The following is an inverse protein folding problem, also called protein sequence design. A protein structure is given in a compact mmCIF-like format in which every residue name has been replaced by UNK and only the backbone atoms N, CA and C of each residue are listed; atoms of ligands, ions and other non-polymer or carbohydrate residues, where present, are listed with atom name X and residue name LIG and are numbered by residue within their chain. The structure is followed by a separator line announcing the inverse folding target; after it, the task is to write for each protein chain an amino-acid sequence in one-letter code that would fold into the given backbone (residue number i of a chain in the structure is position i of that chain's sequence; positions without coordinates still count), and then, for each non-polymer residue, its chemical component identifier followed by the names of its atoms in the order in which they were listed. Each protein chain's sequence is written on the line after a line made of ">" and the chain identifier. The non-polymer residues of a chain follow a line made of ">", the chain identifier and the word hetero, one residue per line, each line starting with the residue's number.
data_IF_349209279072
#
_entry.id   IF_349209279072
#
_cell.length_a   1.000
_cell.length_b   1.000
_cell.length_c   1.000
_cell.angle_alpha   90.00
_cell.angle_beta   90.00
_cell.angle_gamma   90.00
#
_symmetry.space_group_name_H-M   'P 1'
#
loop_
_entity.id
_entity.type
_entity.pdbx_description
1 polymer ?
#
# COMPACT_ATOMS: atom_id res chain seq x y z
N UNK A 1 -27.42 1.21 19.08
CA UNK A 1 -26.07 0.74 18.46
C UNK A 1 -26.04 2.62 17.85
N UNK A 2 -26.98 3.49 17.57
CA UNK A 2 -27.01 4.52 16.59
C UNK A 2 -26.28 5.90 18.46
N UNK A 3 -26.89 5.76 19.20
CA UNK A 3 -26.31 6.29 20.18
C UNK A 3 -25.18 6.21 20.63
N UNK A 4 -24.98 5.02 20.99
CA UNK A 4 -23.71 5.02 21.06
C UNK A 4 -22.38 4.94 20.61
N UNK A 5 -22.78 5.14 19.42
CA UNK A 5 -21.77 5.42 17.99
C UNK A 5 -21.68 7.33 18.12
N UNK A 6 -22.33 7.35 17.94
CA UNK A 6 -22.77 9.35 18.35
C UNK A 6 -21.97 9.94 19.75
N UNK A 7 -22.20 8.55 21.02
CA UNK A 7 -21.20 9.32 22.23
C UNK A 7 -19.86 9.40 21.49
N UNK A 8 -19.02 7.91 21.55
CA UNK A 8 -17.65 7.86 21.00
C UNK A 8 -17.40 8.52 19.84
N UNK A 9 -18.53 9.23 19.07
CA UNK A 9 -17.87 10.31 17.99
C UNK A 9 -17.60 11.41 19.03
N UNK A 10 -18.64 11.80 19.42
CA UNK A 10 -18.43 13.49 20.59
C UNK A 10 -17.07 12.67 21.45
N UNK A 11 -16.97 11.65 22.30
CA UNK A 11 -15.72 11.37 22.81
C UNK A 11 -14.73 11.60 22.15
N UNK A 12 -14.60 10.95 21.57
CA UNK A 12 -13.09 10.72 19.92
C UNK A 12 -12.73 12.36 19.98
N UNK A 13 -14.00 13.06 19.29
CA UNK A 13 -13.68 14.66 18.96
C UNK A 13 -13.33 15.66 20.44
N UNK A 14 -13.96 15.17 21.55
CA UNK A 14 -13.25 16.40 22.77
C UNK A 14 -11.78 15.92 22.66
N UNK A 15 -11.55 14.49 22.66
CA UNK A 15 -9.86 14.40 22.76
C UNK A 15 -8.97 15.00 21.72
N UNK A 16 -9.32 14.91 20.28
CA UNK A 16 -8.79 15.30 19.27
C UNK A 16 -9.00 16.95 20.10
N UNK A 17 -9.92 17.53 20.26
CA UNK A 17 -10.09 19.28 20.59
C UNK A 17 -8.80 19.70 22.12
N UNK A 18 -9.16 18.77 22.76
CA UNK A 18 -8.10 18.87 24.07
C UNK A 18 -7.07 18.85 23.68
N UNK A 19 -6.35 17.60 22.56
CA UNK A 19 -4.97 17.58 21.95
C UNK A 19 -4.88 19.03 21.25
N UNK A 20 -5.79 19.47 20.85
CA UNK A 20 -5.49 20.48 19.71
C UNK A 20 -5.24 21.70 20.41
N UNK A 21 -5.66 22.21 21.47
CA UNK A 21 -5.21 23.33 22.67
C UNK A 21 -3.91 23.41 23.63
N UNK A 22 -3.03 22.13 23.12
CA UNK A 22 -1.61 22.36 23.64
C UNK A 22 -1.15 23.59 22.74
N UNK A 23 -0.68 24.32 23.17
CA UNK A 23 0.30 25.72 22.57
C UNK A 23 1.72 25.34 21.94
N UNK A 24 2.69 25.77 20.98
CA UNK A 24 3.48 25.82 20.73
C UNK A 24 4.35 24.50 19.96
N UNK A 25 3.99 24.57 18.69
CA UNK A 25 4.72 23.81 17.48
C UNK A 25 3.87 22.33 17.81
N UNK A 26 2.56 22.00 17.40
CA UNK A 26 1.99 21.09 16.62
C UNK A 26 2.32 19.74 15.60
N UNK A 27 3.13 20.40 15.29
CA UNK A 27 3.77 19.51 13.96
C UNK A 27 5.48 20.10 13.83
N UNK A 28 6.27 19.31 14.80
CA UNK A 28 8.04 19.45 14.93
C UNK A 28 8.27 19.10 13.83
N UNK A 29 8.34 18.60 12.72
CA UNK A 29 8.92 18.41 11.48
C UNK A 29 7.74 17.08 10.68
N UNK A 30 7.93 18.18 9.03
CA UNK A 30 7.23 17.23 8.10
C UNK A 30 8.01 16.67 7.58
N UNK A 31 8.30 15.49 6.67
CA UNK A 31 8.88 14.63 5.60
C UNK A 31 8.26 14.35 4.73
N UNK A 32 8.45 14.49 3.32
CA UNK A 32 8.16 13.89 1.99
C UNK A 32 9.40 12.84 1.53
N UNK A 33 8.91 11.46 1.87
CA UNK A 33 9.67 10.53 1.30
C UNK A 33 9.10 9.52 0.23
N UNK A 34 10.21 9.04 -0.74
CA UNK A 34 10.12 7.89 -1.69
C UNK A 34 10.18 6.65 -1.29
N UNK A 35 10.09 5.81 -1.97
CA UNK A 35 10.99 4.76 -1.75
C UNK A 35 11.35 3.94 -3.23
N UNK A 36 12.86 4.28 -3.70
CA UNK A 36 13.50 3.98 -4.74
C UNK A 36 13.06 2.50 -5.36
N UNK A 37 13.25 1.44 -3.93
CA UNK A 37 12.73 0.10 -4.42
C UNK A 37 11.41 -0.34 -4.98
N UNK A 38 10.22 0.59 -4.86
CA UNK A 38 9.16 -0.07 -5.53
C UNK A 38 8.95 1.24 -6.76
N UNK A 39 10.01 2.08 -6.97
CA UNK A 39 9.79 2.41 -8.42
C UNK A 39 9.93 1.62 -9.91
N UNK A 40 10.19 0.37 -9.43
CA UNK A 40 10.08 -0.83 -10.38
C UNK A 40 8.16 -0.71 -10.88
N UNK A 41 7.74 -0.54 -10.23
CA UNK A 41 6.22 -1.22 -10.15
C UNK A 41 5.36 -0.06 -10.13
N UNK A 42 6.04 0.50 -9.05
CA UNK A 42 4.51 1.98 -8.40
C UNK A 42 5.54 2.90 -8.06
N UNK A 43 5.22 4.03 -8.34
CA UNK A 43 5.24 5.37 -7.61
C UNK A 43 5.05 5.65 -6.18
N UNK A 44 5.42 5.14 -5.04
CA UNK A 44 4.96 5.16 -3.79
C UNK A 44 5.59 6.53 -2.46
N UNK A 45 4.75 7.77 -2.60
CA UNK A 45 4.80 8.88 -2.58
C UNK A 45 4.05 8.93 -0.33
N UNK A 46 4.80 9.31 0.17
CA UNK A 46 4.89 9.56 1.29
C UNK A 46 4.90 10.93 2.03
N UNK A 47 4.34 11.25 3.34
CA UNK A 47 3.82 12.10 3.65
C UNK A 47 4.13 11.89 5.48
N UNK A 48 5.58 11.97 6.20
CA UNK A 48 5.47 11.77 7.80
C UNK A 48 5.66 13.30 8.43
N UNK A 49 4.61 12.65 9.34
CA UNK A 49 4.37 13.75 10.55
C UNK A 49 4.59 13.35 11.92
N UNK A 50 5.37 14.68 11.95
CA UNK A 50 6.47 14.02 13.62
C UNK A 50 5.17 14.25 14.68
N UNK A 51 4.36 13.82 15.60
CA UNK A 51 3.22 14.22 16.55
C UNK A 51 4.09 14.43 17.94
N UNK A 52 5.23 13.36 18.10
CA UNK A 52 5.54 13.85 19.28
C UNK A 52 7.24 12.80 19.18
N UNK A 53 7.98 13.19 20.40
CA UNK A 53 9.57 12.43 20.01
C UNK A 53 9.67 11.00 20.21
N UNK A 54 8.23 10.09 20.61
CA UNK A 54 8.16 9.13 19.94
C UNK A 54 7.03 8.73 18.74
N UNK A 55 6.24 9.58 18.29
CA UNK A 55 5.33 8.70 17.85
C UNK A 55 5.36 9.69 16.34
N UNK A 56 4.98 9.17 15.35
CA UNK A 56 4.93 9.79 14.04
C UNK A 56 4.21 9.18 13.25
N UNK A 57 3.02 9.59 12.69
CA UNK A 57 2.78 9.31 11.50
C UNK A 57 2.69 9.30 10.32
N UNK A 58 2.49 8.14 9.45
CA UNK A 58 2.75 8.24 8.18
C UNK A 58 1.67 7.77 7.17
N UNK A 59 1.11 8.72 5.99
CA UNK A 59 0.13 8.74 4.96
C UNK A 59 0.87 8.29 3.51
N UNK A 60 0.63 7.68 2.85
CA UNK A 60 0.82 7.39 1.83
C UNK A 60 0.19 7.44 0.30
N UNK A 61 0.49 7.63 -0.85
CA UNK A 61 -0.46 7.34 -1.74
C UNK A 61 0.75 6.81 -2.78
N UNK A 62 0.05 5.71 -3.95
CA UNK A 62 1.11 4.89 -4.37
C UNK A 62 0.39 5.06 -5.76
N UNK A 63 0.45 4.95 -7.27
CA UNK A 63 0.65 5.57 -8.61
C UNK A 63 1.42 3.73 -8.80
N UNK A 64 0.23 3.11 -8.94
CA UNK A 64 0.87 1.62 -10.01
C UNK A 64 0.43 1.53 -11.41
N UNK A 65 2.06 1.60 -12.04
CA UNK A 65 1.77 1.97 -13.55
C UNK A 65 1.89 0.88 -14.42
N UNK A 66 2.83 -0.06 -13.63
CA UNK A 66 2.45 -1.84 -14.06
C UNK A 66 2.72 -3.13 -13.24
N UNK A 67 2.00 -4.37 -12.87
CA UNK A 67 1.56 -5.38 -11.79
C UNK A 67 2.60 -6.58 -12.31
N UNK A 68 3.96 -6.34 -13.39
CA UNK A 68 4.99 -7.41 -13.57
C UNK A 68 5.28 -7.97 -12.48
N UNK A 69 5.52 -7.48 -11.72
CA UNK A 69 6.33 -8.68 -10.46
C UNK A 69 5.25 -9.32 -10.01
N UNK A 70 4.16 -9.36 -9.92
CA UNK A 70 2.56 -10.38 -9.84
C UNK A 70 2.92 -11.70 -10.96
N UNK A 71 2.89 -10.93 -11.88
CA UNK A 71 2.73 -12.05 -13.21
C UNK A 71 4.31 -12.63 -13.02
N UNK A 72 5.38 -12.62 -12.35
CA UNK A 72 6.49 -13.38 -12.59
C UNK A 72 5.92 -13.84 -11.22
N UNK A 73 5.21 -13.85 -10.07
CA UNK A 73 5.15 -14.79 -9.39
C UNK A 73 4.28 -15.47 -9.55
N UNK A 74 2.89 -15.21 -9.65
CA UNK A 74 1.86 -15.75 -10.14
C UNK A 74 1.80 -17.18 -11.36
N UNK A 75 2.54 -16.39 -12.39
CA UNK A 75 2.42 -17.42 -13.67
C UNK A 75 3.96 -18.05 -13.66
N UNK A 76 5.30 -17.82 -13.57
CA UNK A 76 6.44 -18.06 -13.59
C UNK A 76 6.80 -18.97 -12.44
N UNK A 77 6.11 -18.73 -11.32
CA UNK A 77 6.84 -19.46 -10.07
C UNK A 77 5.59 -20.25 -9.33
N UNK A 78 5.39 -21.71 -9.89
CA UNK A 78 4.35 -22.74 -9.05
C UNK A 78 4.44 -22.74 -7.84
N UNK A 79 3.37 -21.81 -6.70
CA UNK A 79 3.62 -21.90 -5.54
C UNK A 79 2.28 -22.71 -5.50
N UNK A 80 1.56 -23.92 -5.89
CA UNK A 80 0.04 -24.35 -6.11
C UNK A 80 -0.94 -23.76 -5.55
N UNK A 81 -1.13 -22.12 -6.35
CA UNK A 81 -2.27 -21.33 -6.39
C UNK A 81 -2.59 -21.24 -7.60
N UNK A 82 -4.30 -21.30 -7.33
CA UNK A 82 -4.89 -20.86 -8.40
C UNK A 82 -4.38 -20.15 -9.22
N UNK A 83 -4.40 -19.99 -10.53
CA UNK A 83 -3.76 -18.61 -11.65
C UNK A 83 -5.14 -18.21 -12.01
N UNK A 84 -4.69 -16.53 -11.78
CA UNK A 84 -5.89 -15.58 -12.46
C UNK A 84 -6.11 -15.89 -13.10
N UNK A 85 -7.50 -16.11 -14.18
CA UNK A 85 -7.44 -16.00 -15.45
C UNK A 85 -7.31 -14.60 -16.08
N UNK A 86 -6.13 -13.72 -16.38
CA UNK A 86 -5.81 -12.71 -16.91
C UNK A 86 -4.65 -12.97 -17.74
N UNK A 87 -4.58 -11.81 -18.92
CA UNK A 87 -4.03 -12.61 -19.81
C UNK A 87 -2.58 -11.74 -19.31
N UNK A 88 -1.33 -11.88 -19.91
CA UNK A 88 -0.32 -11.34 -19.70
C UNK A 88 -0.10 -10.31 -20.27
N UNK A 89 -0.88 -9.74 -21.39
CA UNK A 89 -0.61 -8.40 -21.86
C UNK A 89 -1.37 -7.23 -20.62
N UNK A 90 -2.55 -7.88 -20.43
CA UNK A 90 -3.59 -7.30 -18.95
C UNK A 90 -2.22 -6.95 -17.61
N UNK A 91 -1.00 -7.82 -17.56
CA UNK A 91 -0.30 -7.79 -16.47
C UNK A 91 0.70 -6.53 -16.66
N UNK A 92 0.92 -6.63 -17.85
CA UNK A 92 1.72 -5.42 -18.04
C UNK A 92 1.23 -4.04 -18.36
N UNK A 93 -0.12 -3.92 -18.66
CA UNK A 93 -0.45 -2.40 -18.46
C UNK A 93 -1.17 -2.39 -17.65
N UNK A 94 -1.40 -3.03 -16.55
CA UNK A 94 -2.40 -2.86 -15.45
C UNK A 94 -1.67 -1.46 -14.74
N UNK A 95 -3.01 -0.36 -14.37
CA UNK A 95 -2.22 0.79 -13.53
C UNK A 95 -3.12 1.21 -12.70
N UNK A 96 -2.85 1.80 -11.65
CA UNK A 96 -3.51 1.30 -10.04
C UNK A 96 -3.13 2.66 -8.98
N UNK A 97 -3.62 2.14 -8.12
CA UNK A 97 -3.77 3.35 -7.12
C UNK A 97 -4.02 2.83 -6.09
N UNK A 98 -2.89 3.13 -4.86
CA UNK A 98 -2.89 2.51 -3.55
C UNK A 98 -2.99 3.85 -2.70
N UNK A 99 -3.18 3.51 -1.02
CA UNK A 99 -3.37 4.18 -0.11
C UNK A 99 -2.08 3.11 0.99
N UNK A 100 -1.52 3.89 1.57
CA UNK A 100 -1.08 3.33 2.97
C UNK A 100 -1.30 4.65 3.87
N UNK A 101 -0.97 3.59 4.64
CA UNK A 101 -0.94 4.54 6.73
C UNK A 101 0.04 3.54 7.57
N UNK A 102 0.61 4.25 8.40
CA UNK A 102 1.56 3.97 9.33
C UNK A 102 1.46 4.46 10.53
N UNK A 103 1.74 3.67 11.66
CA UNK A 103 2.08 4.61 12.98
C UNK A 103 3.36 3.89 13.62
N UNK A 104 4.59 5.08 13.48
CA UNK A 104 6.21 4.52 13.84
C UNK A 104 5.94 5.29 15.40
N UNK A 105 6.13 4.26 16.06
CA UNK A 105 6.39 4.37 17.31
C UNK A 105 8.25 4.16 17.43
N UNK A 106 9.00 5.29 18.24
CA UNK A 106 10.47 4.86 18.27
C UNK A 106 11.01 4.54 19.64
N UNK A 107 11.54 3.44 19.68
CA UNK A 107 11.96 2.62 20.74
C UNK A 107 13.14 3.08 21.41
N UNK A 108 14.02 4.11 20.50
CA UNK A 108 15.05 4.55 20.96
C UNK A 108 15.06 6.12 20.34
N UNK A 109 14.95 6.87 21.36
CA UNK A 109 14.68 8.70 21.01
C UNK A 109 15.53 9.28 19.90
N UNK A 110 15.19 10.12 19.16
CA UNK A 110 15.37 10.86 18.46
C UNK A 110 16.68 11.95 18.75
N UNK A 111 16.77 12.15 20.32
CA UNK A 111 17.53 13.54 20.59
C UNK A 111 19.28 12.60 22.00
N UNK A 112 19.17 10.98 21.62
CA UNK A 112 20.22 10.64 22.30
C UNK A 112 21.17 10.30 21.67
N UNK A 113 22.26 11.61 21.66
CA UNK A 113 23.65 11.71 21.82
C UNK A 113 24.09 12.55 20.19
N UNK A 114 25.44 13.06 19.97
CA UNK A 114 25.51 13.77 18.92
C UNK A 114 26.21 13.48 17.74
N UNK A 115 26.00 12.45 17.36
CA UNK A 115 25.55 11.92 16.01
C UNK A 115 24.10 11.16 15.38
N UNK A 116 24.48 11.81 14.47
CA UNK A 116 23.50 12.09 12.99
C UNK A 116 22.35 10.77 13.15
N UNK A 117 22.23 9.75 13.87
CA UNK A 117 21.46 8.81 13.68
C UNK A 117 20.59 8.89 14.33
N UNK A 118 19.26 9.48 14.24
CA UNK A 118 18.35 9.53 14.76
C UNK A 118 17.16 8.60 14.60
N UNK A 119 16.83 7.41 15.36
CA UNK A 119 16.28 6.66 16.07
C UNK A 119 15.35 5.42 15.47
N UNK A 120 15.73 4.20 16.07
CA UNK A 120 15.31 2.91 15.56
C UNK A 120 13.31 3.05 16.41
N UNK A 121 12.64 2.60 15.11
CA UNK A 121 11.25 2.46 15.55
C UNK A 121 10.86 1.68 14.90
N UNK A 122 9.80 0.64 15.47
CA UNK A 122 8.30 0.08 15.22
C UNK A 122 7.38 0.69 14.42
N UNK A 123 6.89 0.01 13.28
CA UNK A 123 6.02 0.39 12.47
C UNK A 123 4.75 -0.27 12.07
N UNK A 124 3.81 -0.47 12.84
CA UNK A 124 2.86 -1.00 11.83
C UNK A 124 2.11 -0.29 11.03
N UNK A 125 1.72 -1.23 9.70
CA UNK A 125 1.47 -0.22 8.09
C UNK A 125 0.13 -1.09 8.11
N UNK A 126 -0.64 -0.48 7.38
CA UNK A 126 -1.95 -0.32 6.72
C UNK A 126 -1.64 -0.20 4.74
N UNK A 127 -2.21 -1.21 4.40
CA UNK A 127 -2.11 -1.05 3.29
C UNK A 127 -3.25 -1.55 2.02
N UNK A 128 -3.51 -0.80 1.27
CA UNK A 128 -4.91 -1.38 0.23
C UNK A 128 -4.34 -0.44 -0.84
N UNK A 129 -5.03 -1.23 -2.28
CA UNK A 129 -4.54 -1.01 -3.40
C UNK A 129 -5.44 -1.21 -4.42
N UNK A 130 -5.79 -0.83 -5.50
CA UNK A 130 -6.20 -1.22 -6.68
C UNK A 130 -5.86 -1.16 -7.95
N UNK A 131 -5.82 -2.32 -8.31
CA UNK A 131 -5.27 -2.52 -10.03
C UNK A 131 -6.29 -2.67 -10.87
N UNK A 132 -6.34 -2.09 -11.90
CA UNK A 132 -6.97 -2.09 -12.93
C UNK A 132 -6.38 -2.65 -14.55
N UNK A 133 -6.85 -3.98 -14.90
CA UNK A 133 -6.73 -4.36 -15.89
C UNK A 133 -6.90 -3.68 -17.57
N UNK A 134 -6.06 -3.93 -18.47
CA UNK A 134 -7.33 -3.18 -19.63
C UNK A 134 -7.98 -4.27 -20.31
N UNK A 135 -9.02 -3.68 -20.41
CA UNK A 135 -10.12 -4.42 -21.14
C UNK A 135 -9.71 -5.02 -22.20
N UNK A 136 -10.22 -6.14 -22.92
CA UNK A 136 -9.80 -7.20 -24.33
C UNK A 136 -11.10 -6.75 -24.98
N UNK A 137 -11.12 -7.29 -25.96
CA UNK A 137 -12.11 -6.97 -26.58
C UNK A 137 -11.98 -8.32 -27.58
N UNK A 138 -13.20 -9.18 -27.36
CA UNK A 138 -12.93 -10.36 -27.91
C UNK A 138 -13.94 -11.02 -28.82
N UNK A 139 -13.77 -11.27 -30.01
CA UNK A 139 -15.15 -11.09 -31.00
C UNK A 139 -15.47 -13.19 -31.08
N UNK A 140 -16.85 -13.33 -30.34
CA UNK A 140 -17.30 -14.45 -30.34
C UNK A 140 -19.32 -14.20 -31.54
N UNK A 141 -18.75 -15.73 -31.70
CA UNK A 141 -20.08 -15.46 -32.97
C UNK A 141 -20.54 -14.30 -33.82
N UNK A 142 -19.63 -13.63 -34.45
CA UNK A 142 -19.74 -12.19 -34.86
C UNK A 142 -20.14 -10.82 -34.02
N UNK A 143 -20.53 -11.11 -32.91
CA UNK A 143 -20.23 -10.40 -31.83
C UNK A 143 -19.14 -10.21 -30.87
N UNK A 144 -18.90 -8.55 -30.89
CA UNK A 144 -17.98 -8.05 -29.98
C UNK A 144 -18.15 -8.03 -28.26
N UNK A 145 -17.51 -8.55 -27.43
CA UNK A 145 -17.78 -8.48 -26.66
C UNK A 145 -16.39 -8.37 -25.64
N UNK A 146 -16.33 -6.80 -23.96
CA UNK A 146 -15.63 -6.75 -23.65
C UNK A 146 -14.93 -7.64 -22.32
N UNK A 147 -14.05 -8.31 -22.51
CA UNK A 147 -13.21 -8.82 -21.51
C UNK A 147 -12.80 -7.73 -20.04
N UNK A 148 -12.76 -8.11 -18.75
CA UNK A 148 -12.82 -6.98 -17.91
C UNK A 148 -11.81 -7.44 -16.37
N UNK A 149 -10.80 -7.06 -15.77
CA UNK A 149 -10.05 -7.77 -14.68
C UNK A 149 -10.02 -6.50 -13.88
N UNK A 150 -9.99 -6.89 -12.63
CA UNK A 150 -9.47 -6.07 -11.48
C UNK A 150 -9.01 -6.56 -10.79
N UNK A 151 -7.59 -6.17 -9.40
CA UNK A 151 -7.48 -7.04 -8.28
C UNK A 151 -7.25 -5.82 -6.98
N UNK A 152 -7.86 -5.93 -5.80
CA UNK A 152 -7.55 -5.73 -4.83
C UNK A 152 -6.66 -6.11 -3.80
N UNK A 153 -5.90 -5.12 -3.43
CA UNK A 153 -4.77 -5.72 -2.81
C UNK A 153 -4.97 -5.01 -1.26
N UNK A 154 -5.05 -5.70 0.03
CA UNK A 154 -5.25 -5.46 1.15
C UNK A 154 -3.63 -6.20 1.63
N UNK A 155 -3.00 -5.67 2.84
CA UNK A 155 -1.87 -5.86 3.88
C UNK A 155 -1.82 -5.26 4.90
N UNK A 156 -1.49 -6.04 5.79
CA UNK A 156 -0.88 -5.70 7.11
C UNK A 156 0.55 -6.10 7.64
N UNK A 157 1.45 -4.78 7.51
CA UNK A 157 2.74 -5.67 7.66
C UNK A 157 3.48 -4.39 9.35
N UNK A 158 4.46 -4.99 9.53
CA UNK A 158 5.22 -4.97 10.59
C UNK A 158 6.65 -4.92 10.46
N UNK A 159 6.93 -3.11 10.33
CA UNK A 159 8.37 -2.72 9.70
C UNK A 159 8.73 -2.33 11.16
N UNK A 160 10.22 -2.54 11.11
CA UNK A 160 11.36 -1.87 11.73
C UNK A 160 11.83 -1.12 11.24
N UNK A 161 12.86 -0.08 11.55
CA UNK A 161 13.02 0.17 10.80
C UNK A 161 14.11 1.42 11.69
N UNK A 162 15.22 2.60 11.12
CA UNK A 162 16.33 2.68 11.93
C UNK A 162 16.09 4.36 10.84
N UNK A 163 15.96 5.85 11.19
CA UNK A 163 15.55 6.47 10.73
C UNK A 163 17.20 7.32 10.76
N UNK A 164 17.98 7.90 9.87
CA UNK A 164 19.38 8.70 9.61
C UNK A 164 19.00 10.29 9.54
N UNK A 165 19.33 10.92 9.70
CA UNK A 165 18.92 12.23 9.65
C UNK A 165 20.14 13.37 9.36
N UNK A 166 20.51 13.44 7.90
CA UNK A 166 21.27 14.84 7.93
C UNK A 166 20.83 15.91 7.01
N UNK A 167 20.62 16.89 8.17
CA UNK A 167 20.39 18.14 7.65
C UNK A 167 18.65 18.14 7.24
N UNK A 168 18.54 18.19 5.63
CA UNK A 168 17.43 17.74 5.04
C UNK A 168 17.20 16.67 4.88
N UNK A 169 17.73 15.93 4.92
CA UNK A 169 17.61 14.32 3.98
C UNK A 169 17.15 13.11 4.83
N UNK A 170 17.03 12.31 4.93
CA UNK A 170 16.19 11.51 5.83
C UNK A 170 16.90 10.31 4.79
N UNK A 171 17.61 9.21 5.55
CA UNK A 171 17.73 7.84 4.99
C UNK A 171 17.13 6.91 5.63
N UNK A 172 16.25 5.78 5.39
CA UNK A 172 15.41 5.20 6.59
C UNK A 172 15.10 3.71 5.95
N UNK A 173 16.23 2.91 5.78
CA UNK A 173 16.21 1.68 5.77
C UNK A 173 15.13 1.01 7.04
N UNK A 174 14.35 0.14 6.45
CA UNK A 174 13.58 -0.73 7.20
C UNK A 174 13.54 -2.56 6.81
N UNK A 175 12.92 -3.42 7.17
CA UNK A 175 12.46 -4.47 7.22
C UNK A 175 12.07 -4.79 8.20
N UNK A 176 10.57 -5.73 7.69
CA UNK A 176 9.64 -6.32 8.18
C UNK A 176 9.08 -7.33 7.56
N UNK A 177 8.02 -7.55 8.36
CA UNK A 177 7.37 -8.58 7.91
C UNK A 177 5.94 -8.29 7.54
N UNK A 178 4.89 -9.11 7.04
CA UNK A 178 3.62 -9.06 7.19
C UNK A 178 2.79 -9.79 6.12
N UNK A 179 1.21 -10.11 6.19
CA UNK A 179 0.45 -10.37 5.66
C UNK A 179 -0.71 -9.89 4.23
N UNK A 180 -0.42 -10.37 3.15
CA UNK A 180 -0.98 -10.21 2.12
C UNK A 180 -2.07 -10.66 1.01
N UNK A 181 -3.24 -10.15 1.27
CA UNK A 181 -3.99 -10.36 0.62
C UNK A 181 -4.62 -10.15 -0.76
N UNK A 182 -4.89 -10.60 -2.04
CA UNK A 182 -5.17 -10.32 -3.09
C UNK A 182 -6.55 -10.84 -3.63
N UNK A 183 -7.46 -10.33 -4.25
CA UNK A 183 -8.68 -10.15 -4.67
C UNK A 183 -8.42 -10.34 -5.86
N UNK A 184 -8.24 -11.25 -7.08
CA UNK A 184 -8.62 -11.01 -8.01
C UNK A 184 -10.25 -10.90 -8.53
N UNK A 185 -10.81 -10.20 -9.28
CA UNK A 185 -11.78 -9.99 -10.09
C UNK A 185 -12.34 -10.26 -11.47
N UNK A 186 -12.52 -11.12 -12.51
CA UNK A 186 -12.31 -11.46 -13.93
C UNK A 186 -13.84 -11.49 -14.11
N UNK A 187 -14.20 -11.11 -15.13
CA UNK A 187 -15.10 -11.49 -15.97
C UNK A 187 -15.17 -11.41 -17.74
N UNK A 188 -14.80 -12.65 -17.89
CA UNK A 188 -14.37 -13.35 -19.04
C UNK A 188 -15.80 -13.65 -19.74
N UNK A 189 -15.76 -13.40 -21.03
CA UNK A 189 -16.68 -14.33 -22.24
C UNK A 189 -15.87 -15.32 -22.61
N UNK A 190 -17.08 -16.81 -22.96
CA UNK A 190 -15.69 -17.52 -23.30
C UNK A 190 -16.79 -18.54 -24.45
N UNK A 191 -16.59 -19.05 -25.71
CA UNK A 191 -17.33 -19.84 -26.17
C UNK A 191 -17.49 -20.80 -25.26
N UNK A 192 -18.60 -21.41 -24.98
CA UNK A 192 -19.14 -22.89 -24.64
C UNK A 192 -19.01 -24.01 -25.85
N UNK A 193 -18.91 -25.49 -25.60
CA UNK A 193 -19.13 -26.44 -26.66
C UNK A 193 -20.47 -26.28 -27.26
N UNK A 194 -21.30 -25.80 -26.84
CA UNK A 194 -22.27 -25.33 -27.47
C UNK A 194 -23.13 -23.94 -28.57
N UNK A 195 -21.81 -23.89 -28.69
CA UNK A 195 -21.36 -22.40 -29.54
C UNK A 195 -22.33 -21.78 -28.51
N UNK A 196 -22.84 -21.23 -27.79
CA UNK A 196 -23.30 -20.84 -27.21
C UNK A 196 -22.50 -19.33 -26.24
N UNK A 197 -22.50 -18.43 -26.02
CA UNK A 197 -21.44 -17.46 -25.61
C UNK A 197 -22.04 -17.17 -23.77
N UNK A 198 -21.04 -17.64 -22.98
CA UNK A 198 -20.96 -17.86 -21.74
C UNK A 198 -20.35 -16.63 -20.75
N UNK A 199 -20.49 -16.50 -20.11
CA UNK A 199 -20.29 -15.21 -19.33
C UNK A 199 -19.69 -16.07 -17.89
N UNK A 200 -18.37 -15.48 -17.85
CA UNK A 200 -17.34 -16.54 -16.46
C UNK A 200 -17.04 -15.30 -15.49
N UNK A 201 -17.64 -15.20 -14.53
CA UNK A 201 -17.24 -14.53 -13.68
C UNK A 201 -16.43 -15.44 -12.24
N UNK A 202 -15.31 -15.05 -12.44
CA UNK A 202 -14.28 -15.36 -11.28
C UNK A 202 -13.88 -14.35 -10.62
N UNK A 203 -14.03 -15.21 -9.09
CA UNK A 203 -13.33 -14.09 -7.78
C UNK A 203 -11.76 -15.58 -7.38
N UNK A 204 -11.12 -15.13 -7.51
CA UNK A 204 -10.07 -15.30 -6.78
C UNK A 204 -9.47 -14.60 -5.51
N UNK A 205 -8.91 -15.36 -4.55
CA UNK A 205 -8.80 -14.99 -3.11
C UNK A 205 -7.34 -15.55 -2.58
N UNK A 206 -6.03 -14.93 -2.38
CA UNK A 206 -4.98 -15.52 -2.32
C UNK A 206 -4.30 -14.79 -0.87
N UNK A 207 -3.53 -15.13 0.37
CA UNK A 207 -3.16 -14.38 1.19
C UNK A 207 -1.69 -15.57 1.40
N UNK A 208 -0.70 -14.41 1.23
CA UNK A 208 0.22 -14.77 1.68
C UNK A 208 0.95 -14.18 2.19
N UNK A 209 1.56 -14.73 3.19
CA UNK A 209 3.13 -13.89 4.05
C UNK A 209 4.01 -13.46 2.72
N UNK A 210 4.70 -11.88 3.08
CA UNK A 210 5.49 -10.88 2.51
C UNK A 210 6.89 -10.76 3.43
N UNK A 211 7.51 -10.82 2.82
CA UNK A 211 8.84 -9.91 3.57
C UNK A 211 8.87 -8.86 2.93
N UNK A 212 9.76 -7.77 4.01
CA UNK A 212 9.60 -6.18 3.36
C UNK A 212 11.31 -6.27 3.40
N UNK A 213 11.71 -5.44 2.60
CA UNK A 213 13.09 -5.08 2.57
C UNK A 213 13.06 -3.89 1.71
N UNK A 214 13.54 -2.67 2.12
CA UNK A 214 13.63 -1.10 1.37
C UNK A 214 14.07 0.13 2.30
N UNK A 215 14.55 1.01 1.81
CA UNK A 215 14.95 2.24 2.00
C UNK A 215 14.11 3.00 1.39
N UNK A 216 13.68 4.03 2.21
CA UNK A 216 12.82 5.38 2.18
C UNK A 216 13.97 6.57 1.86
N UNK A 217 13.84 7.06 1.08
CA UNK A 217 14.22 8.41 0.79
C UNK A 217 13.51 9.48 1.66
N UNK A 218 14.14 10.57 2.45
CA UNK A 218 13.27 11.70 2.57
C UNK A 218 13.73 13.17 2.41
N UNK A 219 12.74 13.78 2.11
CA UNK A 219 13.15 15.72 2.79
C UNK A 219 12.43 16.19 3.44
N UNK A 220 13.05 16.66 4.73
CA UNK A 220 12.67 17.87 5.49
C UNK A 220 11.60 18.74 4.61
N UNK A 221 10.31 18.66 4.97
CA UNK A 221 9.78 20.24 4.33
C UNK A 221 9.88 21.54 5.41
N UNK A 222 9.95 20.91 6.69
CA UNK A 222 9.60 22.47 7.69
C UNK A 222 10.76 22.32 8.72
N UNK A 223 11.38 23.10 9.14
CA UNK A 223 12.25 23.68 9.70
C UNK A 223 11.57 23.83 11.29
#
# INVERSE_FOLDING_TARGET
>A
MKKTLLLIGILSLSFAFSYAQEDGKRFRSTYLKINPTTLINELDIVLEQDISDKISIELGISGIYTDYPDYVLAKKIDIGQKKPDITTEQFVDGAGLGFRAGLRYYLITKEIGPSSAAGTYFEPVLIFKKVFYSNQDVTLNNNTYTNSASKDVYAIQLLVGRQFRREKLVLDPYFGIGLRGKAYHSDNYVLGDDGVVNRNKGTLVSVLPSLHLGIKLGLRLRK
#
